data_IF_160948966222
#
_entry.id   IF_160948966222
#
_cell.length_a   1.000
_cell.length_b   1.000
_cell.length_c   1.000
_cell.angle_alpha   90.00
_cell.angle_beta   90.00
_cell.angle_gamma   90.00
#
_symmetry.space_group_name_H-M   'P 1'
#
loop_
_entity.id
_entity.type
_entity.pdbx_description
1 polymer ?
#
# COMPACT_ATOMS: atom_id res chain seq x y z
N UNK A 1 38.71 47.00 -0.66
CA UNK A 1 37.51 45.91 -0.27
C UNK A 1 36.14 45.50 -1.06
N UNK A 2 35.85 45.88 -2.52
CA UNK A 2 35.03 45.78 -3.20
C UNK A 2 34.64 43.54 -3.38
N UNK A 3 36.47 43.42 -4.04
CA UNK A 3 36.35 42.25 -4.27
C UNK A 3 36.37 41.12 -3.46
N UNK A 4 36.47 41.31 -2.42
CA UNK A 4 36.33 40.22 -1.23
C UNK A 4 34.79 39.83 -0.86
N UNK A 5 34.08 40.99 -0.59
CA UNK A 5 32.27 40.75 -0.45
C UNK A 5 31.98 40.38 -2.07
N UNK A 6 32.43 40.60 -3.11
CA UNK A 6 31.83 39.62 -4.07
C UNK A 6 31.99 38.03 -4.20
N UNK A 7 33.57 37.82 -3.87
CA UNK A 7 33.37 36.28 -3.80
C UNK A 7 32.74 35.62 -2.93
N UNK A 8 32.78 36.19 -1.40
CA UNK A 8 32.28 35.46 -0.38
C UNK A 8 30.67 35.89 -0.84
N UNK A 9 30.00 36.67 -1.74
CA UNK A 9 28.47 36.13 -1.82
C UNK A 9 28.40 35.12 -3.04
N UNK A 10 29.54 35.30 -3.81
CA UNK A 10 29.63 33.92 -4.83
C UNK A 10 29.38 32.68 -4.18
N UNK A 11 30.64 32.41 -2.83
CA UNK A 11 30.55 31.31 -1.69
C UNK A 11 29.44 30.62 -1.31
N UNK A 12 28.89 31.88 -0.67
CA UNK A 12 27.57 32.04 -0.24
C UNK A 12 26.60 31.19 -0.98
N UNK A 13 26.14 31.77 -2.11
CA UNK A 13 25.22 31.42 -3.23
C UNK A 13 25.70 29.66 -3.66
N UNK A 14 26.40 29.36 -4.47
CA UNK A 14 27.33 28.33 -4.84
C UNK A 14 26.71 26.97 -3.56
N UNK A 15 27.04 27.62 -2.35
CA UNK A 15 26.71 26.22 -1.28
C UNK A 15 24.93 26.48 -0.97
N UNK A 16 24.38 27.19 -1.33
CA UNK A 16 22.63 27.58 -1.37
C UNK A 16 22.06 26.67 -2.30
N UNK A 17 22.67 26.79 -3.73
CA UNK A 17 22.03 25.88 -4.85
C UNK A 17 22.42 24.47 -4.76
N UNK A 18 23.96 23.88 -3.99
CA UNK A 18 24.35 22.42 -4.21
C UNK A 18 23.09 21.78 -3.35
N UNK A 19 23.09 22.79 -2.20
CA UNK A 19 21.98 22.60 -0.62
C UNK A 19 20.81 22.18 -1.10
N UNK A 20 20.11 23.38 -2.34
CA UNK A 20 18.98 22.85 -2.65
C UNK A 20 19.10 21.87 -3.86
N UNK A 21 19.76 21.10 -4.75
CA UNK A 21 19.89 20.42 -5.20
C UNK A 21 19.89 19.29 -4.38
N UNK A 22 20.66 18.79 -3.07
CA UNK A 22 20.91 18.19 -2.96
C UNK A 22 19.80 17.85 -1.66
N UNK A 23 18.71 18.47 -1.38
CA UNK A 23 17.49 18.64 -1.11
C UNK A 23 16.75 17.42 -2.15
N UNK A 24 16.45 18.45 -3.17
CA UNK A 24 15.83 17.84 -4.57
C UNK A 24 16.26 16.55 -4.81
N UNK A 25 17.63 15.97 -4.70
CA UNK A 25 17.87 14.89 -4.28
C UNK A 25 17.34 13.93 -3.60
N UNK A 26 17.63 14.07 -2.66
CA UNK A 26 16.79 13.12 -1.38
C UNK A 26 15.43 13.34 -1.41
N UNK A 27 14.70 14.17 -2.32
CA UNK A 27 13.11 14.23 -2.85
C UNK A 27 12.63 13.72 -3.53
N UNK A 28 12.98 13.29 -4.59
CA UNK A 28 12.97 12.94 -6.07
C UNK A 28 12.67 12.05 -6.57
N UNK A 29 12.59 10.84 -5.31
CA UNK A 29 12.96 9.33 -5.95
C UNK A 29 11.33 8.70 -5.18
N UNK A 30 9.91 9.46 -5.73
CA UNK A 30 9.11 8.57 -5.95
C UNK A 30 8.52 7.53 -7.37
N UNK A 31 9.22 6.63 -7.04
CA UNK A 31 8.91 5.71 -8.62
C UNK A 31 7.14 6.01 -8.53
N UNK A 32 6.29 6.54 -9.44
CA UNK A 32 5.02 6.14 -9.79
C UNK A 32 4.81 5.12 -10.49
N UNK A 33 4.78 4.10 -9.39
CA UNK A 33 4.10 2.96 -9.61
C UNK A 33 2.64 2.58 -9.98
N UNK A 34 2.28 1.98 -11.03
CA UNK A 34 0.64 2.10 -11.02
C UNK A 34 0.12 0.96 -10.11
N UNK A 35 -0.77 1.96 -8.77
CA UNK A 35 -1.56 1.07 -8.11
C UNK A 35 -1.98 -0.25 -8.69
N UNK A 36 -1.71 -1.48 -7.60
CA UNK A 36 -2.33 -2.48 -8.13
C UNK A 36 -3.64 -2.48 -7.87
N UNK A 37 -4.84 -3.11 -9.09
CA UNK A 37 -5.92 -3.95 -8.80
C UNK A 37 -6.31 -4.28 -7.66
N UNK A 38 -7.07 -4.12 -6.68
CA UNK A 38 -7.89 -4.55 -5.39
C UNK A 38 -8.79 -5.48 -5.94
N UNK A 39 -8.93 -6.64 -5.58
CA UNK A 39 -10.07 -7.72 -5.37
C UNK A 39 -10.51 -8.12 -3.98
N UNK A 40 -11.45 -7.32 -3.32
CA UNK A 40 -12.09 -7.81 -2.52
C UNK A 40 -13.01 -8.97 -2.16
N UNK A 41 -13.08 -10.17 -1.65
CA UNK A 41 -13.71 -11.29 -1.20
C UNK A 41 -14.90 -10.98 0.01
N UNK A 42 -15.48 -11.05 -0.27
CA UNK A 42 -16.84 -11.02 0.69
C UNK A 42 -17.42 -12.59 0.57
N UNK A 43 -17.45 -13.29 1.86
CA UNK A 43 -18.01 -14.89 1.88
C UNK A 43 -18.29 -15.57 2.82
N UNK A 44 -18.27 -16.36 2.53
CA UNK A 44 -18.40 -17.54 4.51
C UNK A 44 -17.43 -18.26 4.47
N UNK A 45 -17.42 -19.63 5.00
CA UNK A 45 -16.78 -20.47 5.53
C UNK A 45 -15.85 -20.63 4.44
N UNK A 46 -16.60 -21.06 3.56
CA UNK A 46 -15.55 -21.71 2.41
C UNK A 46 -14.58 -21.11 1.56
N UNK A 47 -14.63 -19.88 1.93
CA UNK A 47 -13.48 -18.47 1.33
C UNK A 47 -13.00 -17.81 2.42
N UNK A 48 -13.44 -18.08 3.86
CA UNK A 48 -12.59 -17.16 4.84
C UNK A 48 -11.84 -18.36 5.52
N UNK A 49 -10.53 -16.99 6.12
CA UNK A 49 -9.25 -17.46 6.31
C UNK A 49 -9.48 -18.54 7.68
N UNK A 50 -8.55 -19.48 8.05
CA UNK A 50 -9.21 -20.21 8.84
C UNK A 50 -7.86 -20.22 10.33
N UNK A 51 -8.46 -19.72 11.35
CA UNK A 51 -7.74 -19.74 12.72
C UNK A 51 -6.84 -21.21 12.73
N UNK A 52 -5.49 -21.18 13.61
CA UNK A 52 -4.67 -21.87 13.73
C UNK A 52 -5.55 -23.90 14.29
N UNK A 53 -5.93 -23.22 15.30
CA UNK A 53 -6.87 -23.95 15.91
C UNK A 53 -8.41 -25.11 15.15
N UNK A 54 -7.97 -24.42 14.06
CA UNK A 54 -9.24 -25.25 12.99
C UNK A 54 -8.37 -25.86 11.55
N UNK A 55 -6.96 -25.64 11.93
CA UNK A 55 -6.57 -25.86 10.54
C UNK A 55 -6.44 -28.00 10.89
N UNK A 56 -6.71 -28.52 9.27
CA UNK A 56 -6.30 -28.54 8.75
C UNK A 56 -7.53 -27.87 7.29
N UNK A 57 -8.63 -27.37 7.91
CA UNK A 57 -9.63 -26.40 7.45
C UNK A 57 -8.93 -25.28 6.68
N UNK A 58 -9.79 -24.76 5.64
CA UNK A 58 -8.92 -23.82 4.84
C UNK A 58 -10.10 -23.06 4.03
N UNK A 59 -10.23 -21.83 3.90
CA UNK A 59 -10.79 -21.07 3.17
C UNK A 59 -10.31 -20.87 1.54
N UNK A 60 -10.74 -21.07 0.40
CA UNK A 60 -10.16 -20.97 -0.51
C UNK A 60 -9.29 -19.66 -1.35
N UNK A 61 -10.03 -18.47 -0.64
CA UNK A 61 -9.57 -17.51 -0.06
C UNK A 61 -7.90 -17.39 -0.43
N UNK A 62 -7.82 -18.19 0.80
CA UNK A 62 -6.69 -17.93 1.56
C UNK A 62 -5.13 -18.02 0.16
N UNK A 63 -5.83 -19.20 -0.49
CA UNK A 63 -4.39 -19.59 -1.49
C UNK A 63 -4.83 -18.37 -2.82
N UNK A 64 -5.41 -17.17 -2.97
CA UNK A 64 -5.99 -17.20 -4.32
C UNK A 64 -4.83 -16.30 -4.18
N UNK A 65 -4.23 -14.75 -3.75
CA UNK A 65 -3.24 -14.01 -3.83
C UNK A 65 -2.22 -15.21 -5.01
N UNK A 66 -1.53 -16.22 -4.95
CA UNK A 66 -0.61 -16.97 -5.15
C UNK A 66 -0.86 -17.43 -6.47
N UNK A 67 -2.01 -16.94 -7.06
CA UNK A 67 -2.65 -16.90 -9.04
C UNK A 67 -1.92 -15.68 -9.16
N UNK A 68 -1.83 -14.22 -8.49
CA UNK A 68 -1.47 -12.99 -9.38
C UNK A 68 -0.44 -12.23 -9.17
N UNK A 69 0.21 -11.71 -9.92
CA UNK A 69 1.40 -10.82 -9.63
C UNK A 69 1.25 -9.76 -8.46
N UNK A 70 1.67 -9.96 -7.15
CA UNK A 70 1.12 -8.77 -6.67
C UNK A 70 1.76 -7.58 -6.74
N UNK A 71 2.19 -6.99 -7.79
CA UNK A 71 2.28 -5.85 -8.10
C UNK A 71 1.68 -5.46 -8.85
N UNK A 72 0.48 -6.22 -9.47
CA UNK A 72 -0.44 -5.97 -10.19
C UNK A 72 -1.75 -6.35 -9.75
N UNK A 73 -2.47 -7.23 -8.54
CA UNK A 73 -3.68 -7.48 -7.98
C UNK A 73 -2.72 -7.83 -6.24
N UNK A 74 -3.99 -7.20 -5.71
CA UNK A 74 -3.86 -7.39 -4.38
C UNK A 74 -5.09 -8.01 -3.82
N UNK A 75 -5.37 -9.07 -3.00
CA UNK A 75 -6.46 -9.67 -2.94
C UNK A 75 -6.80 -9.22 -1.62
N UNK A 76 -7.87 -8.78 -1.30
CA UNK A 76 -7.91 -8.50 0.07
C UNK A 76 -9.48 -9.91 0.73
N UNK A 77 -9.30 -10.67 1.60
CA UNK A 77 -10.25 -11.42 2.26
C UNK A 77 -11.12 -11.15 3.51
N UNK A 78 -12.52 -10.81 3.20
CA UNK A 78 -12.98 -10.18 4.41
C UNK A 78 -14.22 -11.12 4.45
N UNK A 79 -13.85 -12.42 4.14
CA UNK A 79 -14.92 -13.49 4.29
C UNK A 79 -14.74 -14.17 5.34
N UNK A 80 -16.22 -14.30 5.94
CA UNK A 80 -16.20 -14.88 7.72
C UNK A 80 -16.68 -16.19 7.92
N UNK A 81 -16.66 -16.82 8.66
CA UNK A 81 -17.37 -18.39 9.11
C UNK A 81 -18.79 -17.92 9.43
N UNK A 82 -19.72 -18.72 8.63
CA UNK A 82 -21.08 -18.33 9.14
C UNK A 82 -21.69 -17.29 8.79
N UNK A 83 -20.89 -16.46 7.80
CA UNK A 83 -21.75 -15.01 7.52
C UNK A 83 -22.52 -15.56 5.94
N UNK A 84 -23.69 -14.87 5.87
CA UNK A 84 -24.40 -14.84 5.03
C UNK A 84 -24.48 -13.43 4.33
N UNK A 85 -25.10 -13.22 3.08
CA UNK A 85 -25.79 -11.58 2.44
C UNK A 85 -25.67 -10.92 3.87
N UNK A 86 -26.84 -11.68 4.26
CA UNK A 86 -27.66 -10.86 5.17
C UNK A 86 -27.29 -10.31 6.61
N UNK A 87 -25.89 -11.43 7.07
CA UNK A 87 -25.27 -11.10 8.80
C UNK A 87 -23.97 -10.20 7.77
N UNK A 88 -23.35 -10.60 6.43
CA UNK A 88 -22.63 -10.17 6.28
C UNK A 88 -22.68 -8.12 6.06
N UNK A 89 -24.21 -8.03 5.66
CA UNK A 89 -24.70 -6.08 5.73
C UNK A 89 -24.70 -6.01 6.58
N UNK A 90 -25.55 -6.71 7.80
CA UNK A 90 -25.27 -6.25 8.80
C UNK A 90 -25.09 -6.27 10.00
N UNK A 91 -23.83 -7.08 10.06
CA UNK A 91 -22.99 -6.69 10.62
C UNK A 91 -21.42 -5.59 10.04
N UNK A 92 -21.86 -5.03 9.21
CA UNK A 92 -21.30 -4.03 8.73
C UNK A 92 -20.20 -3.97 7.91
N UNK A 93 -19.64 -5.21 7.47
CA UNK A 93 -18.66 -5.56 6.51
C UNK A 93 -18.63 -5.06 5.42
N UNK A 94 -20.01 -4.78 4.77
CA UNK A 94 -19.89 -4.45 3.44
C UNK A 94 -19.19 -2.99 3.36
N UNK A 95 -19.36 -2.08 4.39
CA UNK A 95 -18.70 -0.78 4.52
C UNK A 95 -16.98 -0.61 4.36
N UNK A 96 -16.53 -1.68 5.06
CA UNK A 96 -15.01 -2.08 4.75
C UNK A 96 -14.87 -2.58 3.52
N UNK A 97 -15.64 -2.70 2.53
CA UNK A 97 -15.07 -2.84 1.01
C UNK A 97 -15.49 -2.10 -0.02
N UNK A 98 -16.63 -1.24 0.30
CA UNK A 98 -17.15 -0.31 -0.31
C UNK A 98 -17.20 1.41 -0.13
#
# INVERSE_FOLDING_TARGET
>A
MKRARSFAFNLSLRSKITFTFLILLLFGGSAFGKEPITIYLAGDSTMAEKQPDKRPETGWGEMLQKHFDENKVRIENHAQNGRSTKSFIAENRWQAIV
#
